data_IF_327046318713
#
_entry.id   IF_327046318713
#
_cell.length_a   1.000
_cell.length_b   1.000
_cell.length_c   1.000
_cell.angle_alpha   90.00
_cell.angle_beta   90.00
_cell.angle_gamma   90.00
#
_symmetry.space_group_name_H-M   'P 1'
#
loop_
_entity.id
_entity.type
_entity.pdbx_description
1 polymer ?
#
# COMPACT_ATOMS: atom_id res chain seq x y z
N UNK A 1 -2.11 19.32 -5.42
CA UNK A 1 -1.61 18.45 -4.92
C UNK A 1 -1.98 17.08 -4.84
N UNK A 2 -1.08 15.97 -5.81
CA UNK A 2 -1.86 14.71 -6.29
C UNK A 2 -1.80 14.25 -4.70
N UNK A 3 -2.62 12.63 -4.91
CA UNK A 3 -3.11 12.01 -3.88
C UNK A 3 -1.87 11.23 -3.33
N UNK A 4 -1.02 10.75 -4.52
CA UNK A 4 0.53 10.13 -4.34
C UNK A 4 1.39 11.14 -3.79
N UNK A 5 1.40 13.08 -3.76
CA UNK A 5 2.33 13.53 -3.29
C UNK A 5 1.92 13.62 -1.79
N UNK A 6 0.91 13.63 -1.84
CA UNK A 6 0.07 13.81 -0.34
C UNK A 6 0.73 12.84 0.79
N UNK A 7 0.30 11.30 -0.18
CA UNK A 7 0.72 9.83 0.51
C UNK A 7 2.60 9.94 0.66
N UNK A 8 3.41 10.41 -0.22
CA UNK A 8 4.83 10.45 -0.22
C UNK A 8 4.94 11.54 1.18
N UNK A 9 4.65 12.49 1.10
CA UNK A 9 4.68 13.68 2.14
C UNK A 9 4.89 12.57 3.97
N UNK A 10 3.37 12.63 4.27
CA UNK A 10 2.82 11.15 4.79
C UNK A 10 3.94 10.43 5.58
N UNK A 11 4.53 10.02 4.43
CA UNK A 11 4.77 8.88 4.43
C UNK A 11 6.70 9.05 5.21
N UNK A 12 6.98 9.99 4.34
CA UNK A 12 8.14 10.78 4.24
C UNK A 12 7.92 11.40 6.24
N UNK A 13 7.18 11.94 6.56
CA UNK A 13 7.22 12.88 7.99
C UNK A 13 7.04 11.96 9.11
N UNK A 14 6.74 10.65 9.15
CA UNK A 14 6.49 9.87 9.68
C UNK A 14 7.84 9.11 9.52
N UNK A 15 8.43 8.60 8.76
CA UNK A 15 9.83 8.23 8.84
C UNK A 15 11.00 9.68 9.30
N UNK A 16 10.97 10.26 9.37
CA UNK A 16 11.45 11.55 9.34
C UNK A 16 11.62 11.49 11.51
N UNK A 17 10.04 11.74 11.47
CA UNK A 17 9.59 11.75 12.62
C UNK A 17 10.34 10.85 14.01
N UNK A 18 10.38 9.51 13.09
CA UNK A 18 11.38 8.28 13.57
C UNK A 18 13.25 8.69 13.90
N UNK A 19 13.52 8.85 13.10
CA UNK A 19 14.85 9.75 12.62
C UNK A 19 15.13 10.64 13.61
N UNK A 20 14.08 11.71 14.11
CA UNK A 20 14.63 12.59 14.86
C UNK A 20 13.99 12.13 16.14
N UNK A 21 13.60 11.03 16.90
CA UNK A 21 13.58 10.57 18.19
C UNK A 21 15.58 10.30 18.48
N UNK A 22 15.46 10.67 20.00
CA UNK A 22 16.82 10.39 20.86
C UNK A 22 16.99 9.19 20.72
N UNK A 23 18.63 8.90 20.70
CA UNK A 23 19.40 7.89 20.43
C UNK A 23 19.45 6.77 21.78
N UNK A 24 19.25 7.76 22.79
CA UNK A 24 19.46 7.08 24.27
C UNK A 24 18.32 7.46 24.81
N UNK A 25 18.40 6.84 26.27
CA UNK A 25 17.29 6.51 27.11
C UNK A 25 17.24 7.79 27.76
N UNK A 26 18.45 8.23 28.05
CA UNK A 26 19.45 9.74 28.97
C UNK A 26 18.80 10.61 28.04
N UNK A 27 18.87 10.77 26.83
CA UNK A 27 18.63 12.01 25.89
C UNK A 27 17.15 12.05 25.92
N UNK A 28 16.35 10.80 25.91
CA UNK A 28 14.52 10.49 26.30
C UNK A 28 14.31 11.28 27.23
N UNK A 29 15.06 10.81 28.53
CA UNK A 29 14.56 10.93 29.54
C UNK A 29 14.89 12.76 29.65
N UNK A 30 16.19 13.31 29.27
CA UNK A 30 16.40 14.92 29.39
C UNK A 30 15.67 15.97 28.28
N UNK A 31 14.79 15.25 27.56
CA UNK A 31 13.42 15.65 26.44
C UNK A 31 12.60 15.65 27.41
N UNK A 32 11.88 14.28 27.35
CA UNK A 32 10.63 14.10 27.61
C UNK A 32 10.60 13.74 29.39
N UNK A 33 11.01 13.79 30.73
CA UNK A 33 11.15 13.93 31.58
C UNK A 33 10.00 12.33 32.12
N UNK A 34 8.92 12.40 31.99
CA UNK A 34 7.82 11.25 32.29
C UNK A 34 8.18 10.22 31.62
N UNK A 35 8.68 10.01 30.85
CA UNK A 35 9.30 8.76 30.15
C UNK A 35 10.17 7.57 31.41
N UNK A 36 10.68 8.21 31.82
CA UNK A 36 11.29 7.20 32.86
C UNK A 36 10.17 6.96 33.70
N UNK A 37 9.36 6.93 34.21
CA UNK A 37 7.98 6.30 34.88
C UNK A 37 7.64 5.60 34.02
N UNK A 38 7.68 5.84 32.61
CA UNK A 38 6.54 5.20 31.26
C UNK A 38 7.24 3.60 31.33
N UNK A 39 8.93 4.10 31.37
CA UNK A 39 9.73 2.62 31.00
C UNK A 39 9.91 1.84 32.14
N UNK A 40 10.04 2.33 33.52
CA UNK A 40 9.72 1.63 34.86
C UNK A 40 8.54 0.95 34.60
N UNK A 41 7.20 1.28 34.49
CA UNK A 41 5.84 0.89 34.47
C UNK A 41 5.20 -0.30 33.42
N UNK A 42 6.30 0.37 32.03
CA UNK A 42 6.46 -0.94 31.11
C UNK A 42 7.03 -2.63 31.73
N UNK A 43 8.36 -1.98 32.09
CA UNK A 43 9.16 -3.51 32.62
C UNK A 43 7.98 -4.03 33.59
N UNK A 44 6.87 -3.59 34.11
CA UNK A 44 6.30 -4.45 35.39
C UNK A 44 5.32 -5.27 34.46
N UNK A 45 5.12 -5.14 32.90
CA UNK A 45 4.08 -5.82 31.90
C UNK A 45 5.18 -6.68 30.79
N UNK A 46 6.28 -6.55 31.45
CA UNK A 46 7.52 -7.77 30.71
C UNK A 46 7.90 -7.01 29.36
N UNK A 47 7.91 -5.10 29.01
CA UNK A 47 8.11 -4.44 28.31
C UNK A 47 9.67 -4.12 28.46
N UNK A 48 10.75 -5.12 28.98
CA UNK A 48 11.99 -4.22 29.31
C UNK A 48 12.68 -3.50 28.02
N UNK A 49 13.17 -2.54 28.69
CA UNK A 49 13.62 -0.94 27.64
C UNK A 49 15.20 -0.72 28.58
N UNK A 50 16.17 -1.00 27.59
CA UNK A 50 17.53 -0.40 28.03
C UNK A 50 18.03 0.47 26.65
N UNK A 51 19.61 0.58 26.95
CA UNK A 51 20.32 1.23 26.03
C UNK A 51 21.71 -0.11 25.50
N UNK A 52 20.98 -1.48 26.32
CA UNK A 52 21.68 -2.45 25.32
C UNK A 52 21.64 -2.75 24.32
N UNK A 53 22.67 -2.98 22.79
CA UNK A 53 22.26 -3.65 21.72
C UNK A 53 21.31 -4.82 21.86
N UNK A 54 20.17 -3.97 21.10
CA UNK A 54 18.85 -5.16 21.10
C UNK A 54 19.07 -6.32 19.77
N UNK A 55 19.72 -7.46 19.94
CA UNK A 55 19.52 -8.41 18.58
C UNK A 55 18.44 -8.82 18.28
N UNK A 56 18.43 -9.61 17.05
CA UNK A 56 17.20 -9.82 16.40
C UNK A 56 16.53 -10.94 17.40
N UNK A 57 17.21 -12.34 17.68
CA UNK A 57 17.05 -12.88 18.67
C UNK A 57 15.90 -12.68 20.26
N UNK A 58 17.05 -11.70 20.94
CA UNK A 58 16.10 -10.78 21.58
C UNK A 58 14.64 -9.68 21.35
N UNK A 59 14.58 -9.35 20.63
CA UNK A 59 13.64 -8.85 19.70
C UNK A 59 12.33 -9.51 19.66
N UNK A 60 12.93 -10.94 18.81
CA UNK A 60 11.69 -11.90 18.72
C UNK A 60 11.39 -12.67 19.38
N UNK A 61 12.00 -13.06 20.88
CA UNK A 61 11.72 -13.56 21.42
C UNK A 61 10.25 -13.43 22.27
N UNK A 62 9.67 -14.96 21.65
CA UNK A 62 8.03 -14.75 22.47
C UNK A 62 8.02 -14.54 24.29
N UNK A 63 9.06 -15.10 25.22
CA UNK A 63 8.54 -15.08 26.65
C UNK A 63 8.78 -13.60 26.67
N UNK A 64 9.65 -12.54 26.28
CA UNK A 64 10.35 -11.71 26.87
C UNK A 64 10.55 -10.20 25.85
N UNK A 65 10.40 -10.84 24.62
CA UNK A 65 10.80 -9.37 23.36
C UNK A 65 9.96 -8.64 23.01
N UNK A 66 10.90 -8.00 22.81
CA UNK A 66 10.18 -6.16 22.97
C UNK A 66 9.03 -6.53 21.35
N UNK A 67 9.12 -6.75 20.42
CA UNK A 67 8.07 -7.49 19.22
C UNK A 67 6.64 -8.22 20.01
N UNK A 68 6.98 -9.22 20.79
CA UNK A 68 5.62 -9.39 21.86
C UNK A 68 5.16 -8.47 22.46
N UNK A 69 6.14 -8.30 23.77
CA UNK A 69 6.01 -7.61 24.96
C UNK A 69 5.33 -5.83 24.73
N UNK A 70 5.65 -5.30 23.63
CA UNK A 70 5.97 -3.69 23.28
C UNK A 70 4.99 -3.76 22.06
N UNK A 71 5.11 -4.20 20.96
CA UNK A 71 5.28 -3.71 19.49
C UNK A 71 3.79 -4.39 19.02
N UNK A 72 3.44 -5.70 19.20
CA UNK A 72 2.17 -6.55 19.13
C UNK A 72 1.39 -5.74 19.82
N UNK A 73 1.57 -5.80 21.06
CA UNK A 73 0.26 -4.83 22.46
C UNK A 73 0.03 -3.70 21.72
N UNK A 74 0.90 -2.76 20.98
CA UNK A 74 0.66 -1.55 20.45
C UNK A 74 -0.05 -1.44 19.30
N UNK A 75 0.31 -2.40 18.71
CA UNK A 75 -0.22 -2.43 17.27
C UNK A 75 -1.70 -3.11 17.79
N UNK A 76 -1.83 -3.70 18.26
CA UNK A 76 -3.59 -4.46 18.71
C UNK A 76 -3.97 -2.99 19.35
N UNK A 77 -3.90 -2.13 20.01
CA UNK A 77 -4.30 -0.73 20.30
C UNK A 77 -4.58 -0.09 19.65
N UNK A 78 -3.76 0.24 18.44
CA UNK A 78 -3.42 1.26 17.33
C UNK A 78 -4.03 1.60 15.91
N UNK A 79 -4.12 -0.17 15.94
CA UNK A 79 -4.70 -1.02 14.96
C UNK A 79 -6.28 -1.26 14.98
N UNK A 80 -7.36 -1.00 15.17
CA UNK A 80 -8.25 -1.65 15.38
C UNK A 80 -8.82 -2.60 14.29
N UNK A 81 -8.82 -3.01 13.26
CA UNK A 81 -9.27 -3.74 12.13
C UNK A 81 -8.55 -4.76 12.50
N UNK A 82 -7.32 -5.12 13.25
CA UNK A 82 -6.56 -6.64 13.46
C UNK A 82 -7.31 -6.84 14.67
N UNK A 83 -7.13 -5.99 15.45
CA UNK A 83 -7.48 -6.19 17.04
C UNK A 83 -8.94 -7.02 16.33
N UNK A 84 -9.80 -6.60 15.73
CA UNK A 84 -11.40 -7.26 15.36
C UNK A 84 -11.42 -8.09 14.72
N UNK A 85 -10.40 -8.38 13.99
CA UNK A 85 -10.44 -9.99 13.18
C UNK A 85 -10.39 -10.82 14.38
N UNK A 86 -8.97 -10.89 15.22
CA UNK A 86 -8.91 -11.38 15.83
C UNK A 86 -9.88 -12.40 17.22
N UNK A 87 -10.77 -10.78 17.42
CA UNK A 87 -12.02 -10.95 18.30
C UNK A 87 -13.24 -11.54 17.71
N UNK A 88 -13.03 -11.85 16.29
CA UNK A 88 -14.33 -12.19 15.62
C UNK A 88 -13.95 -13.50 15.49
N UNK A 89 -12.76 -13.72 15.79
CA UNK A 89 -11.91 -15.42 15.35
C UNK A 89 -11.91 -16.22 16.34
N UNK A 90 -11.84 -15.78 17.81
CA UNK A 90 -11.29 -16.50 19.19
C UNK A 90 -12.73 -15.71 20.10
N UNK A 91 -13.50 -16.52 20.50
CA UNK A 91 -13.95 -16.59 21.64
C UNK A 91 -13.67 -16.70 22.66
N UNK A 92 -12.62 -16.98 22.99
CA UNK A 92 -11.57 -17.10 24.46
C UNK A 92 -11.15 -15.57 24.65
N UNK A 93 -10.94 -15.63 26.38
CA UNK A 93 -10.59 -14.37 26.92
C UNK A 93 -9.00 -14.34 26.51
N UNK A 94 -8.43 -13.25 25.86
CA UNK A 94 -6.85 -12.59 25.03
C UNK A 94 -6.51 -12.52 27.03
N UNK A 95 -5.53 -13.42 27.39
CA UNK A 95 -4.71 -13.49 28.77
C UNK A 95 -3.78 -12.46 28.56
N UNK A 96 -3.15 -11.75 27.67
CA UNK A 96 -2.63 -10.47 27.63
C UNK A 96 -3.24 -9.29 27.82
N UNK A 97 -4.39 -9.30 27.24
CA UNK A 97 -5.10 -8.10 27.74
C UNK A 97 -5.21 -7.23 28.50
N UNK A 98 -5.14 -7.52 29.85
CA UNK A 98 -4.56 -6.38 30.95
C UNK A 98 -3.61 -5.81 31.23
N UNK A 99 -2.21 -6.59 30.16
CA UNK A 99 -1.04 -6.16 30.07
C UNK A 99 -1.38 -5.59 28.77
N UNK A 100 -2.16 -5.51 27.95
CA UNK A 100 -2.28 -4.38 26.69
C UNK A 100 -3.04 -3.42 27.02
N UNK A 101 -4.27 -3.37 27.77
CA UNK A 101 -4.84 -2.13 28.89
C UNK A 101 -3.90 -1.02 29.05
N UNK A 102 -2.64 -1.76 29.90
CA UNK A 102 -1.79 -1.40 30.80
C UNK A 102 -1.06 -0.57 30.17
N UNK A 103 -0.55 -1.08 28.81
CA UNK A 103 -0.01 -0.41 28.39
C UNK A 103 -0.09 0.67 27.77
N UNK A 104 -1.77 0.76 26.90
CA UNK A 104 -2.17 2.07 26.62
C UNK A 104 -2.28 3.17 27.66
N UNK A 105 -2.70 2.83 28.88
CA UNK A 105 -2.58 3.78 29.76
C UNK A 105 -1.56 4.57 30.32
N UNK A 106 -0.11 3.41 30.34
CA UNK A 106 1.10 3.79 30.19
C UNK A 106 1.97 5.26 29.38
N UNK A 107 0.99 4.66 28.03
CA UNK A 107 1.53 5.66 26.97
C UNK A 107 0.69 6.33 26.61
N UNK A 108 -0.62 6.62 27.59
CA UNK A 108 -1.79 7.63 27.44
C UNK A 108 -2.07 7.99 25.97
N UNK A 109 -2.69 6.81 25.34
CA UNK A 109 -3.06 6.82 23.92
C UNK A 109 -3.65 7.27 23.67
N UNK A 110 -4.76 7.22 24.27
CA UNK A 110 -6.19 8.16 23.85
C UNK A 110 -6.25 9.50 24.22
N UNK A 111 -5.07 10.19 25.28
CA UNK A 111 -4.93 11.78 25.14
C UNK A 111 -4.03 12.28 24.41
N UNK A 112 -3.18 11.32 23.31
CA UNK A 112 -1.86 11.48 22.34
C UNK A 112 -0.58 12.11 22.93
N UNK A 113 -0.38 11.46 24.28
CA UNK A 113 0.36 12.50 25.30
C UNK A 113 2.26 12.51 24.63
N UNK A 114 2.61 13.27 24.05
CA UNK A 114 3.91 13.84 23.44
C UNK A 114 4.96 12.88 24.21
N UNK A 115 5.54 12.69 25.32
CA UNK A 115 5.96 11.90 25.86
C UNK A 115 5.62 10.12 25.59
N UNK A 116 4.49 9.71 25.85
CA UNK A 116 4.32 8.66 24.78
C UNK A 116 4.78 8.43 23.59
N UNK A 117 4.09 9.45 22.44
CA UNK A 117 4.80 9.03 21.15
C UNK A 117 6.03 9.15 21.23
N UNK A 118 6.96 9.66 21.88
CA UNK A 118 8.21 10.01 21.95
C UNK A 118 8.78 8.39 22.41
N UNK A 119 8.43 8.09 23.07
CA UNK A 119 9.08 6.63 24.02
C UNK A 119 9.02 5.68 22.29
N UNK A 120 7.71 5.59 22.21
CA UNK A 120 7.30 4.94 20.61
C UNK A 120 8.37 5.23 19.61
N UNK A 121 8.91 5.86 18.79
CA UNK A 121 9.37 6.94 18.29
C UNK A 121 10.86 6.23 18.33
N UNK A 122 11.08 6.37 19.63
CA UNK A 122 12.72 5.90 20.57
C UNK A 122 12.66 4.67 19.76
N UNK A 123 11.58 3.94 20.49
CA UNK A 123 11.81 2.66 20.65
C UNK A 123 12.04 2.01 18.72
N UNK A 124 10.87 2.56 18.08
CA UNK A 124 10.82 2.35 16.75
C UNK A 124 12.71 2.49 16.09
N UNK A 125 12.91 3.49 16.49
CA UNK A 125 14.54 4.00 15.70
C UNK A 125 15.43 2.92 16.48
N UNK A 126 15.55 2.15 17.56
CA UNK A 126 16.45 1.25 18.47
C UNK A 126 16.17 0.27 17.12
N UNK A 127 14.81 -0.47 17.32
CA UNK A 127 14.74 -1.43 16.34
C UNK A 127 14.82 -1.62 15.09
N UNK A 128 14.43 -0.49 14.46
CA UNK A 128 15.19 -0.31 12.78
C UNK A 128 16.27 -0.34 12.41
N UNK A 129 17.28 0.54 13.35
CA UNK A 129 18.55 0.28 13.60
C UNK A 129 19.21 -1.07 13.99
N UNK A 130 19.16 -1.40 15.38
CA UNK A 130 19.71 -2.76 16.23
C UNK A 130 18.98 -3.84 15.54
N UNK A 131 17.87 -4.08 15.03
CA UNK A 131 17.12 -5.28 14.63
C UNK A 131 17.35 -5.28 12.53
N UNK A 132 16.50 -4.29 12.53
CA UNK A 132 16.22 -4.54 11.12
C UNK A 132 17.66 -4.03 9.85
N UNK A 133 19.07 -3.16 10.88
CA UNK A 133 19.97 -2.77 10.23
C UNK A 133 19.42 -1.38 9.24
N UNK A 134 18.49 -0.32 9.62
CA UNK A 134 18.14 0.10 8.83
C UNK A 134 17.97 1.57 9.26
N UNK A 135 18.18 2.37 8.71
CA UNK A 135 18.14 3.97 9.34
C UNK A 135 17.20 4.75 8.85
N UNK A 136 16.12 5.30 9.93
CA UNK A 136 15.32 6.13 9.42
C UNK A 136 14.83 6.78 8.53
N UNK A 137 16.34 7.89 8.64
CA UNK A 137 16.39 8.90 7.89
C UNK A 137 16.79 8.86 6.54
N UNK A 138 17.32 7.75 6.18
CA UNK A 138 18.02 7.00 5.09
C UNK A 138 16.74 6.52 4.38
N UNK A 139 15.56 5.83 5.22
CA UNK A 139 14.03 5.34 4.69
C UNK A 139 13.51 6.19 4.45
N UNK A 140 13.42 7.54 5.21
CA UNK A 140 12.99 8.72 5.05
C UNK A 140 13.42 9.57 3.35
N UNK A 141 14.27 9.46 3.48
CA UNK A 141 15.04 9.87 2.33
C UNK A 141 14.54 9.33 0.84
N UNK A 142 14.78 8.06 1.00
CA UNK A 142 14.23 7.27 0.14
C UNK A 142 12.81 6.78 -0.81
N UNK A 143 12.12 7.45 0.33
CA UNK A 143 10.58 7.31 0.22
C UNK A 143 9.97 8.81 -0.13
N UNK A 144 10.99 9.63 -0.05
CA UNK A 144 10.94 11.16 -0.60
C UNK A 144 11.43 11.12 -2.05
N UNK A 145 12.26 10.50 -2.65
CA UNK A 145 13.04 10.15 -3.81
C UNK A 145 11.90 9.40 -4.83
N UNK A 146 11.66 8.21 -4.44
CA UNK A 146 10.81 6.93 -5.00
C UNK A 146 9.11 7.02 -4.56
N UNK A 147 9.02 7.18 -3.87
CA UNK A 147 7.42 7.41 -3.18
C UNK A 147 7.06 6.69 -1.88
N UNK A 148 5.65 6.22 -1.52
CA UNK A 148 5.61 5.94 -0.43
C UNK A 148 5.57 4.53 -0.57
N UNK A 149 6.41 3.89 -0.49
CA UNK A 149 7.10 2.44 -0.84
C UNK A 149 6.05 1.65 0.88
N UNK A 150 5.62 0.60 0.94
CA UNK A 150 5.23 -0.21 2.09
C UNK A 150 6.74 -1.19 2.12
N UNK A 151 7.07 -0.55 3.23
CA UNK A 151 8.39 -1.04 3.77
C UNK A 151 8.04 -3.21 4.57
N UNK A 152 7.20 -3.19 4.45
CA UNK A 152 7.21 -4.65 4.22
C UNK A 152 7.12 -5.29 3.17
N UNK A 153 7.13 -4.64 1.95
CA UNK A 153 7.95 -5.14 0.79
C UNK A 153 9.23 -5.32 0.53
N UNK A 154 9.38 -6.63 0.14
CA UNK A 154 10.83 -7.33 -0.48
C UNK A 154 11.83 -6.19 -1.33
N UNK A 155 10.98 -5.53 -1.96
CA UNK A 155 11.26 -4.22 -3.05
C UNK A 155 11.87 -3.00 -2.23
N UNK A 156 11.24 -2.80 -1.37
CA UNK A 156 11.79 -1.67 -0.43
C UNK A 156 12.72 -1.57 0.14
N UNK A 157 13.42 -3.06 0.92
CA UNK A 157 14.59 -3.16 1.41
C UNK A 157 15.67 -3.53 0.07
N UNK A 158 15.27 -4.26 -1.03
CA UNK A 158 16.20 -4.07 -2.00
C UNK A 158 16.78 -2.53 -2.55
N UNK A 159 15.93 -1.64 -2.63
CA UNK A 159 15.92 0.25 -2.65
C UNK A 159 16.82 0.35 -1.65
N UNK A 160 16.67 -0.22 0.09
CA UNK A 160 17.38 0.26 0.23
C UNK A 160 18.71 0.05 0.48
N UNK A 161 19.39 -1.46 0.22
CA UNK A 161 20.21 -1.73 0.63
C UNK A 161 21.13 -2.04 -0.68
N UNK A 162 20.84 -1.26 -2.11
CA UNK A 162 20.98 -1.09 -3.21
C UNK A 162 21.39 0.71 -3.14
N UNK A 163 20.80 1.11 -2.30
CA UNK A 163 21.55 2.88 -2.43
C UNK A 163 22.59 2.70 -1.25
N UNK A 164 22.75 1.79 -0.64
CA UNK A 164 23.26 1.87 0.73
C UNK A 164 24.57 1.53 -0.33
N UNK A 165 24.96 0.31 -0.96
CA UNK A 165 26.12 -0.31 -1.55
C UNK A 165 26.52 0.46 -2.46
N UNK A 166 25.29 1.37 -3.58
CA UNK A 166 26.15 2.45 -4.25
C UNK A 166 26.84 3.50 -3.86
N UNK A 167 26.17 4.42 -2.42
CA UNK A 167 27.16 5.23 -1.35
C UNK A 167 28.03 4.34 -0.59
N UNK A 168 28.26 3.50 -0.44
CA UNK A 168 29.89 2.83 0.48
C UNK A 168 30.38 2.72 -0.20
N UNK A 169 30.42 2.14 -1.45
CA UNK A 169 31.23 2.05 -2.85
C UNK A 169 32.20 3.30 -3.28
N UNK A 170 31.80 4.70 -3.14
CA UNK A 170 32.28 5.66 -3.14
C UNK A 170 32.66 5.94 -4.59
N UNK A 171 32.12 5.81 -5.41
CA UNK A 171 32.41 5.91 -6.67
C UNK A 171 32.14 7.31 -7.50
N UNK A 172 32.57 7.71 -8.65
CA UNK A 172 32.66 8.84 -9.54
C UNK A 172 32.29 8.88 -11.08
N UNK A 173 31.68 9.55 -11.78
CA UNK A 173 31.42 9.48 -12.98
C UNK A 173 32.51 8.59 -13.49
N UNK A 174 33.74 9.05 -13.84
CA UNK A 174 34.96 8.24 -13.54
C UNK A 174 35.49 7.17 -13.34
N UNK A 175 34.91 6.19 -12.46
CA UNK A 175 35.34 4.98 -12.67
C UNK A 175 33.95 3.98 -12.36
N UNK A 176 33.35 3.70 -13.23
CA UNK A 176 32.34 2.88 -13.37
C UNK A 176 33.06 1.16 -14.08
N UNK A 177 32.51 0.40 -12.71
CA UNK A 177 32.86 -0.70 -13.14
C UNK A 177 31.51 -1.69 -13.57
N UNK A 178 31.56 -2.72 -14.30
CA UNK A 178 30.60 -3.76 -14.79
C UNK A 178 29.82 -4.18 -14.28
N UNK A 179 30.22 -4.29 -12.90
CA UNK A 179 28.89 -4.70 -11.60
C UNK A 179 28.11 -3.87 -11.34
N UNK A 180 27.88 -2.45 -11.29
CA UNK A 180 27.37 -1.39 -10.86
C UNK A 180 26.11 -1.89 -12.40
N UNK A 181 25.69 -1.91 -13.51
CA UNK A 181 24.80 -2.20 -14.54
C UNK A 181 24.08 -3.20 -13.54
N UNK A 182 24.66 -4.22 -13.25
CA UNK A 182 23.54 -5.30 -12.45
C UNK A 182 23.07 -5.17 -11.29
N UNK A 183 23.42 -4.03 -10.15
CA UNK A 183 22.94 -3.40 -9.15
C UNK A 183 21.89 -1.89 -9.56
N UNK A 184 22.37 -1.19 -10.22
CA UNK A 184 21.40 -0.36 -10.74
C UNK A 184 19.98 -0.71 -11.75
N UNK A 185 20.17 -2.12 -12.15
CA UNK A 185 18.78 -2.86 -12.66
C UNK A 185 18.17 -3.70 -11.42
N UNK A 186 19.00 -3.54 -10.46
CA UNK A 186 18.00 -3.98 -9.10
C UNK A 186 17.02 -2.74 -8.51
N UNK A 187 17.31 -1.07 -9.05
CA UNK A 187 16.69 -0.46 -8.84
C UNK A 187 15.39 -0.78 -9.79
N UNK A 188 15.43 -0.71 -10.89
CA UNK A 188 14.54 -0.56 -11.65
C UNK A 188 13.60 -2.01 -11.57
N UNK A 189 13.91 -2.97 -11.17
CA UNK A 189 13.52 -4.45 -10.89
C UNK A 189 12.45 -3.86 -9.57
N UNK A 190 12.90 -3.15 -8.55
CA UNK A 190 12.06 -2.66 -7.69
C UNK A 190 11.42 -1.96 -7.91
N UNK A 191 11.40 -0.69 -8.35
CA UNK A 191 10.19 -0.13 -8.72
C UNK A 191 9.14 -0.75 -9.41
N UNK A 192 9.77 -1.74 -10.10
CA UNK A 192 8.66 -2.44 -11.30
C UNK A 192 7.85 -2.88 -10.10
N UNK A 193 8.50 -3.39 -9.22
CA UNK A 193 7.82 -4.15 -8.30
C UNK A 193 6.80 -3.78 -7.26
N UNK A 194 7.27 -2.33 -7.32
CA UNK A 194 6.47 -1.54 -6.39
C UNK A 194 5.64 -1.01 -7.03
N UNK A 195 5.36 -0.64 -8.09
CA UNK A 195 4.68 -0.34 -9.08
C UNK A 195 3.53 -1.32 -9.37
N UNK A 196 3.89 -2.26 -9.00
CA UNK A 196 2.44 -4.04 -9.12
C UNK A 196 2.33 -4.16 -7.98
N UNK A 197 2.69 -4.29 -7.21
CA UNK A 197 2.37 -4.58 -5.96
C UNK A 197 2.67 -3.94 -4.40
N UNK A 198 3.22 -2.89 -4.48
CA UNK A 198 3.16 -2.20 -3.14
C UNK A 198 2.35 -2.42 -2.21
N UNK A 199 0.64 -2.25 -2.67
CA UNK A 199 -0.04 -2.62 -1.53
C UNK A 199 -0.20 -3.76 -1.06
N UNK A 200 0.03 -3.87 0.43
CA UNK A 200 -0.14 -5.31 0.72
C UNK A 200 -0.70 -5.39 1.36
N UNK A 201 -2.02 -5.99 1.34
CA UNK A 201 -3.26 -6.56 2.00
C UNK A 201 -3.59 -8.26 2.76
N UNK A 202 -3.63 -7.92 3.82
CA UNK A 202 -3.68 -9.21 4.18
C UNK A 202 -5.04 -9.30 4.88
N UNK A 203 -5.89 -10.49 4.22
CA UNK A 203 -7.22 -11.15 5.09
C UNK A 203 -7.02 -11.90 5.44
N UNK A 204 -7.58 -12.42 6.49
CA UNK A 204 -7.44 -13.86 7.04
C UNK A 204 -8.57 -13.79 7.34
N UNK A 205 -9.13 -15.81 6.82
CA UNK A 205 -9.98 -16.32 6.84
C UNK A 205 -10.07 -17.09 8.28
N UNK A 206 -11.00 -16.06 9.42
CA UNK A 206 -10.89 -16.92 11.03
C UNK A 206 -11.41 -17.93 10.83
N UNK A 207 -12.39 -18.64 10.17
CA UNK A 207 -12.46 -20.02 9.96
C UNK A 207 -12.23 -20.98 9.33
N UNK A 208 -11.41 -20.79 8.55
CA UNK A 208 -10.26 -21.72 7.75
C UNK A 208 -9.24 -20.88 7.24
N UNK A 209 -7.96 -21.05 7.86
CA UNK A 209 -6.54 -20.37 7.94
C UNK A 209 -6.21 -20.49 6.20
N UNK A 210 -6.77 -21.87 5.36
CA UNK A 210 -6.25 -21.96 4.14
C UNK A 210 -6.56 -20.79 3.04
N UNK A 211 -7.99 -20.73 3.41
CA UNK A 211 -8.68 -19.53 2.59
C UNK A 211 -8.03 -17.79 2.80
N UNK A 212 -7.39 -17.75 4.21
CA UNK A 212 -6.72 -16.22 4.12
C UNK A 212 -5.56 -16.29 3.13
N UNK A 213 -5.99 -14.41 2.40
CA UNK A 213 -4.72 -14.68 1.32
C UNK A 213 -4.49 -13.18 1.73
N UNK A 214 -3.22 -13.34 0.78
CA UNK A 214 -2.11 -11.69 0.92
C UNK A 214 -2.95 -11.41 -0.38
N UNK A 215 -3.12 -10.19 -0.61
CA UNK A 215 -3.42 -9.61 -1.63
C UNK A 215 -2.26 -8.56 -2.08
N UNK A 216 -1.92 -8.08 -3.31
CA UNK A 216 -0.95 -7.07 -3.56
C UNK A 216 -1.83 -6.39 -4.82
N UNK A 217 -1.66 -4.87 -4.36
CA UNK A 217 -2.57 -3.67 -5.02
C UNK A 217 -1.24 -3.03 -5.76
N UNK A 218 -1.36 -2.77 -7.21
CA UNK A 218 -1.14 -1.84 -7.93
C UNK A 218 -0.82 -0.56 -7.06
N UNK A 219 0.49 0.43 -7.30
CA UNK A 219 1.08 1.63 -7.35
C UNK A 219 1.01 2.44 -7.62
N UNK A 220 0.10 3.07 -8.79
CA UNK A 220 0.74 4.34 -10.15
C UNK A 220 1.42 5.07 -9.96
N UNK A 221 1.32 5.32 -7.95
CA UNK A 221 2.50 6.75 -8.07
C UNK A 221 4.19 6.17 -7.89
N UNK A 222 4.69 5.07 -8.15
CA UNK A 222 5.61 4.58 -8.56
C UNK A 222 6.52 4.85 -10.35
N UNK A 223 5.41 5.16 -11.14
CA UNK A 223 5.46 5.39 -12.66
C UNK A 223 6.29 6.63 -12.87
N UNK A 224 6.10 7.65 -11.67
CA UNK A 224 7.17 8.73 -12.31
C UNK A 224 8.78 8.60 -11.45
N UNK A 225 8.83 8.04 -10.24
CA UNK A 225 10.07 7.35 -10.07
C UNK A 225 10.73 6.43 -10.75
N UNK A 226 10.18 5.53 -11.59
CA UNK A 226 10.73 4.35 -12.58
C UNK A 226 10.94 5.21 -13.55
N UNK A 227 10.20 5.95 -14.29
CA UNK A 227 10.83 7.00 -15.43
C UNK A 227 11.45 7.71 -15.15
N UNK A 228 11.98 8.83 -14.14
CA UNK A 228 13.14 9.36 -13.50
C UNK A 228 14.09 8.29 -13.20
N UNK A 229 14.37 7.20 -12.43
CA UNK A 229 15.16 6.21 -12.66
C UNK A 229 15.78 5.88 -13.74
N UNK A 230 15.23 5.41 -14.93
CA UNK A 230 15.24 5.77 -16.23
C UNK A 230 16.13 7.15 -17.17
N UNK A 231 15.88 7.74 -16.73
CA UNK A 231 16.02 9.30 -16.91
C UNK A 231 18.27 9.02 -16.24
N UNK A 232 18.13 8.92 -15.02
CA UNK A 232 18.99 9.20 -14.27
C UNK A 232 19.86 8.23 -14.23
N UNK A 233 19.91 6.88 -13.77
CA UNK A 233 20.54 5.55 -13.82
C UNK A 233 20.91 5.34 -15.56
N UNK A 234 20.05 5.21 -16.06
CA UNK A 234 20.06 4.82 -17.86
C UNK A 234 20.83 5.80 -18.63
N UNK A 235 21.43 6.79 -18.30
CA UNK A 235 21.99 7.94 -18.67
C UNK A 235 23.66 7.64 -18.31
N UNK A 236 23.59 7.32 -17.00
CA UNK A 236 24.77 7.04 -16.04
C UNK A 236 25.54 5.81 -16.93
N UNK A 237 24.14 4.28 -17.22
CA UNK A 237 24.80 3.64 -17.04
C UNK A 237 25.27 3.34 -19.01
N UNK A 238 24.49 3.78 -19.87
CA UNK A 238 24.87 4.48 -21.45
C UNK A 238 24.94 5.24 -21.46
N UNK A 239 26.19 6.04 -21.44
CA UNK A 239 26.13 7.61 -21.70
C UNK A 239 26.25 7.93 -23.39
N UNK A 240 25.65 8.17 -23.63
CA UNK A 240 24.72 8.15 -24.88
C UNK A 240 24.32 9.98 -24.75
N UNK A 241 25.06 11.13 -25.12
CA UNK A 241 25.10 12.64 -25.50
C UNK A 241 24.14 13.24 -26.27
N UNK A 242 23.80 12.36 -27.57
CA UNK A 242 22.95 12.93 -28.30
C UNK A 242 21.48 12.31 -28.42
N UNK A 243 21.20 11.13 -27.23
CA UNK A 243 20.32 10.68 -27.18
C UNK A 243 18.95 11.61 -26.42
N UNK A 244 17.71 12.11 -27.12
CA UNK A 244 16.94 12.67 -26.69
C UNK A 244 16.39 11.96 -25.72
N UNK A 245 16.43 10.50 -24.96
CA UNK A 245 15.73 9.91 -24.27
C UNK A 245 16.69 9.41 -22.88
N UNK A 246 16.54 7.99 -22.98
CA UNK A 246 17.83 7.17 -22.51
C UNK A 246 18.81 6.43 -24.04
N UNK A 247 19.92 6.13 -23.50
CA UNK A 247 20.96 5.55 -24.18
C UNK A 247 20.40 3.97 -25.20
N UNK A 248 20.68 3.55 -25.75
CA UNK A 248 20.27 2.27 -26.92
C UNK A 248 20.66 1.52 -26.27
N UNK A 249 20.71 1.14 -25.19
CA UNK A 249 20.96 0.10 -24.24
C UNK A 249 19.33 -0.37 -23.50
N UNK A 250 18.78 0.88 -22.86
CA UNK A 250 18.35 0.80 -22.37
C UNK A 250 16.68 1.76 -23.02
N UNK A 251 16.91 2.32 -24.31
CA UNK A 251 15.96 2.64 -25.05
C UNK A 251 14.43 2.04 -25.61
N UNK A 252 14.71 0.49 -25.65
CA UNK A 252 13.25 -0.42 -25.89
C UNK A 252 12.65 -1.00 -24.63
N UNK A 253 13.44 -1.13 -23.12
CA UNK A 253 12.74 -1.11 -22.22
C UNK A 253 12.10 0.10 -21.81
N UNK A 254 12.71 1.26 -21.91
CA UNK A 254 11.93 2.40 -21.49
C UNK A 254 10.53 2.77 -22.30
N UNK A 255 10.61 2.60 -23.75
CA UNK A 255 9.41 2.56 -24.52
C UNK A 255 8.16 1.44 -23.63
N UNK A 256 8.84 0.26 -23.73
CA UNK A 256 7.95 -0.58 -23.09
C UNK A 256 7.43 -0.16 -22.17
N UNK A 257 7.83 0.15 -21.42
CA UNK A 257 8.21 0.71 -19.62
C UNK A 257 6.78 2.11 -19.93
N UNK A 258 6.92 2.67 -20.82
CA UNK A 258 6.67 4.06 -20.99
C UNK A 258 4.81 3.42 -21.61
N UNK A 259 4.77 2.97 -22.46
CA UNK A 259 3.97 2.52 -23.30
C UNK A 259 2.53 1.53 -22.29
N UNK A 260 3.58 0.30 -21.39
CA UNK A 260 2.55 0.26 -20.04
C UNK A 260 2.06 1.18 -19.13
N UNK A 261 2.76 2.25 -18.91
CA UNK A 261 2.60 3.08 -17.53
C UNK A 261 0.82 4.06 -18.43
N UNK A 262 1.29 4.33 -19.80
CA UNK A 262 0.23 5.34 -20.35
C UNK A 262 -1.12 4.59 -20.76
N UNK A 263 -0.77 2.76 -20.49
CA UNK A 263 -2.09 2.28 -20.56
C UNK A 263 -2.83 2.01 -19.12
N UNK A 264 -1.97 2.16 -18.11
CA UNK A 264 -2.28 1.97 -16.39
C UNK A 264 -2.84 2.61 -16.50
N UNK A 265 -2.13 4.36 -16.22
CA UNK A 265 -2.67 5.21 -15.87
C UNK A 265 -4.47 5.66 -16.79
N UNK A 266 -4.22 5.40 -18.10
CA UNK A 266 -5.49 5.34 -18.82
C UNK A 266 -6.48 4.48 -18.36
N UNK A 267 -6.51 3.64 -17.97
CA UNK A 267 -7.82 2.33 -17.67
C UNK A 267 -7.52 2.70 -16.30
N UNK A 268 -6.92 3.67 -15.55
CA UNK A 268 -7.16 4.01 -13.78
C UNK A 268 -7.72 5.56 -13.85
N UNK A 269 -8.14 5.64 -15.24
CA UNK A 269 -8.97 7.25 -15.07
C UNK A 269 -8.10 8.49 -14.90
N UNK A 270 -6.11 8.22 -15.02
CA UNK A 270 -5.99 9.26 -14.36
C UNK A 270 -4.82 9.82 -15.88
N UNK A 271 -6.07 10.27 -16.80
CA UNK A 271 -5.85 10.75 -18.48
C UNK A 271 -4.71 11.93 -18.49
N UNK A 272 -4.84 12.60 -17.54
CA UNK A 272 -3.54 14.03 -17.73
C UNK A 272 -2.52 13.65 -17.79
N UNK A 273 -1.89 12.28 -16.37
CA UNK A 273 -0.88 11.37 -16.52
C UNK A 273 -0.08 10.87 -17.53
N UNK A 274 -1.33 10.00 -17.89
CA UNK A 274 -2.07 9.27 -19.34
C UNK A 274 -1.00 10.15 -20.63
N UNK A 275 -1.82 11.21 -20.76
CA UNK A 275 -1.49 12.30 -21.97
C UNK A 275 0.15 12.85 -21.69
N UNK A 276 0.29 12.92 -20.67
CA UNK A 276 1.62 13.55 -20.12
C UNK A 276 2.94 12.51 -20.50
N UNK A 277 2.75 11.38 -20.55
CA UNK A 277 3.79 10.42 -20.64
C UNK A 277 3.75 9.69 -22.10
N UNK A 278 2.39 10.07 -23.06
CA UNK A 278 2.48 9.66 -24.51
C UNK A 278 3.22 10.75 -25.17
N UNK A 279 2.72 12.25 -24.79
CA UNK A 279 3.36 13.28 -25.26
C UNK A 279 5.28 13.12 -25.64
N UNK A 280 5.52 12.35 -24.04
CA UNK A 280 6.75 12.52 -24.07
C UNK A 280 7.49 11.39 -24.82
N UNK A 281 6.28 10.26 -24.61
CA UNK A 281 6.99 8.81 -25.87
C UNK A 281 7.28 9.13 -27.39
N UNK A 282 6.09 10.31 -27.63
CA UNK A 282 5.72 10.49 -29.07
C UNK A 282 7.49 11.73 -29.48
N UNK A 283 7.50 12.56 -28.85
CA UNK A 283 8.57 13.67 -28.70
C UNK A 283 9.68 13.13 -28.70
N UNK A 284 10.56 11.77 -28.00
CA UNK A 284 11.43 11.07 -27.45
C UNK A 284 11.44 10.12 -28.32
N UNK A 285 10.39 9.41 -28.61
CA UNK A 285 11.20 8.07 -29.17
C UNK A 285 10.17 7.95 -30.56
N UNK A 286 9.23 8.27 -30.64
CA UNK A 286 8.11 8.63 -31.80
C UNK A 286 8.44 9.09 -33.24
N UNK A 287 10.17 9.98 -33.03
CA UNK A 287 10.28 10.27 -34.35
C UNK A 287 11.25 9.46 -35.32
N UNK A 288 11.19 9.80 -36.45
CA UNK A 288 12.06 9.00 -37.56
C UNK A 288 13.28 9.69 -37.70
N UNK A 289 13.90 9.61 -38.05
CA UNK A 289 15.41 9.70 -38.84
C UNK A 289 15.47 11.05 -39.52
N UNK A 290 13.98 10.94 -40.01
CA UNK A 290 13.11 11.83 -41.25
C UNK A 290 12.54 13.26 -40.63
N UNK A 291 12.22 13.42 -39.16
CA UNK A 291 11.94 13.90 -37.95
C UNK A 291 10.16 13.99 -38.47
N UNK A 292 9.75 12.52 -39.00
CA UNK A 292 8.50 12.56 -39.48
C UNK A 292 8.15 11.45 -37.68
N UNK A 293 6.71 11.73 -37.32
CA UNK A 293 6.25 10.80 -36.50
C UNK A 293 5.73 9.66 -36.89
N UNK A 294 6.12 8.47 -36.46
CA UNK A 294 6.12 7.17 -36.83
C UNK A 294 5.03 7.21 -36.36
N UNK A 295 3.87 6.37 -37.47
CA UNK A 295 2.48 5.95 -37.41
C UNK A 295 1.76 5.11 -36.32
N UNK A 296 2.60 5.00 -35.63
CA UNK A 296 2.50 3.76 -34.22
C UNK A 296 1.96 4.70 -33.62
N UNK A 297 2.25 6.08 -33.20
CA UNK A 297 2.32 7.36 -32.40
C UNK A 297 1.62 8.35 -33.21
N UNK A 298 1.27 8.32 -33.96
CA UNK A 298 0.55 9.44 -35.06
C UNK A 298 -0.94 9.77 -34.34
N UNK A 299 -1.41 8.61 -33.82
CA UNK A 299 -2.68 8.23 -33.27
C UNK A 299 -3.21 9.18 -31.98
N UNK A 300 -4.47 9.40 -31.46
CA UNK A 300 -5.10 9.81 -30.08
C UNK A 300 -4.43 8.72 -29.60
N UNK A 301 -4.61 9.58 -28.09
CA UNK A 301 -4.01 8.65 -26.48
C UNK A 301 -5.46 7.62 -26.87
N UNK A 302 -6.44 7.43 -27.12
CA UNK A 302 -7.71 6.55 -26.63
C UNK A 302 -6.81 5.43 -27.86
N UNK A 303 -6.54 5.52 -28.93
CA UNK A 303 -6.31 5.47 -30.13
C UNK A 303 -5.05 4.05 -30.12
N UNK A 304 -4.39 4.80 -29.50
CA UNK A 304 -2.73 3.97 -28.50
C UNK A 304 -3.35 3.21 -27.84
N UNK A 305 -3.90 3.71 -26.97
CA UNK A 305 -4.42 2.59 -25.71
C UNK A 305 -5.36 1.22 -26.44
N UNK A 306 -6.63 1.76 -27.07
CA UNK A 306 -6.88 0.78 -27.57
C UNK A 306 -6.27 -0.52 -28.40
N UNK A 307 -5.68 0.18 -28.82
CA UNK A 307 -4.38 -1.04 -29.74
C UNK A 307 -3.94 -1.86 -28.79
N UNK A 308 -3.09 -1.06 -27.68
CA UNK A 308 -2.53 -1.69 -26.73
C UNK A 308 -3.16 -3.01 -26.02
N UNK A 309 -4.85 -2.30 -25.71
CA UNK A 309 -5.88 -3.13 -25.31
C UNK A 309 -6.10 -4.45 -26.10
N UNK A 310 -5.86 -4.28 -27.41
CA UNK A 310 -6.44 -5.52 -28.20
C UNK A 310 -5.47 -6.51 -28.36
N UNK A 311 -3.82 -5.96 -28.42
CA UNK A 311 -2.77 -6.41 -28.66
C UNK A 311 -2.19 -7.17 -27.55
N UNK A 312 -2.79 -6.67 -26.11
CA UNK A 312 -2.55 -7.43 -25.18
C UNK A 312 -4.03 -8.04 -24.15
N UNK A 313 -5.23 -7.83 -25.08
CA UNK A 313 -6.02 -8.37 -24.27
C UNK A 313 -6.02 -10.02 -24.16
N UNK A 314 -6.19 -9.93 -22.20
CA UNK A 314 -6.33 -11.18 -21.85
C UNK A 314 -5.49 -11.51 -20.62
N UNK A 315 -4.74 -10.46 -20.36
CA UNK A 315 -3.56 -10.60 -18.96
C UNK A 315 -4.29 -10.67 -17.56
N UNK A 316 -4.23 -11.24 -16.56
CA UNK A 316 -4.75 -10.75 -15.67
C UNK A 316 -4.59 -9.78 -14.66
N UNK A 317 -3.61 -9.41 -14.66
CA UNK A 317 -3.08 -8.06 -14.44
C UNK A 317 -3.80 -6.96 -14.94
N UNK A 318 -4.00 -7.22 -16.35
CA UNK A 318 -4.51 -5.61 -16.88
C UNK A 318 -5.90 -5.84 -17.06
N UNK A 319 -6.78 -7.14 -16.72
CA UNK A 319 -8.17 -7.08 -16.70
C UNK A 319 -8.26 -6.23 -14.96
N UNK A 320 -7.52 -6.98 -14.23
CA UNK A 320 -7.73 -6.64 -12.36
C UNK A 320 -7.57 -4.93 -12.35
N UNK A 321 -6.36 -4.31 -12.91
CA UNK A 321 -6.24 -3.07 -13.76
C UNK A 321 -7.50 -1.89 -14.05
N UNK A 322 -7.82 -2.35 -14.96
CA UNK A 322 -8.95 -2.31 -16.00
C UNK A 322 -10.16 -2.11 -14.64
N UNK A 323 -10.67 -3.36 -14.27
CA UNK A 323 -11.47 -2.88 -12.47
C UNK A 323 -11.38 -2.10 -12.25
N UNK A 324 -10.05 -1.97 -11.74
CA UNK A 324 -10.11 -1.46 -10.50
C UNK A 324 -10.21 -0.06 -10.63
N UNK A 325 -9.93 0.55 -11.80
CA UNK A 325 -9.97 1.79 -12.15
C UNK A 325 -11.36 2.09 -12.35
N UNK A 326 -12.26 1.22 -12.96
CA UNK A 326 -13.47 1.46 -13.33
C UNK A 326 -14.70 1.71 -11.68
N UNK A 327 -14.11 1.05 -10.83
CA UNK A 327 -14.21 0.91 -9.76
C UNK A 327 -13.95 2.00 -9.21
N UNK A 328 -13.24 2.61 -8.99
CA UNK A 328 -12.37 4.32 -8.52
C UNK A 328 -12.98 5.20 -9.45
N UNK A 329 -12.80 5.22 -10.34
CA UNK A 329 -14.29 5.68 -11.13
C UNK A 329 -15.73 6.43 -10.83
N UNK A 330 -16.17 4.76 -10.46
CA UNK A 330 -17.51 4.91 -9.58
C UNK A 330 -17.41 5.77 -8.21
N UNK A 331 -16.53 5.24 -7.43
CA UNK A 331 -16.32 5.93 -6.29
C UNK A 331 -16.20 7.41 -6.59
N UNK A 332 -15.15 7.84 -7.74
CA UNK A 332 -15.64 9.20 -7.75
C UNK A 332 -16.83 9.67 -8.13
N UNK A 333 -17.40 8.87 -9.04
CA UNK A 333 -18.75 9.44 -9.03
C UNK A 333 -19.74 9.70 -8.55
N UNK A 334 -19.98 8.65 -7.90
CA UNK A 334 -21.00 8.23 -6.63
C UNK A 334 -20.64 9.83 -5.34
N UNK A 335 -19.22 9.89 -4.48
CA UNK A 335 -19.00 10.83 -4.16
C UNK A 335 -19.17 12.64 -4.57
N UNK A 336 -19.49 12.53 -5.58
CA UNK A 336 -19.64 13.68 -6.63
C UNK A 336 -21.15 13.55 -6.59
N UNK A 337 -22.38 12.69 -6.18
CA UNK A 337 -23.48 12.59 -6.20
C UNK A 337 -24.02 12.34 -7.54
N UNK A 338 -23.19 12.17 -8.49
CA UNK A 338 -23.60 11.57 -10.54
C UNK A 338 -23.68 9.78 -9.82
N UNK A 339 -24.95 9.42 -9.91
CA UNK A 339 -25.30 8.22 -9.86
C UNK A 339 -25.45 7.33 -10.86
N UNK A 340 -25.35 8.26 -12.00
CA UNK A 340 -25.78 7.83 -13.64
C UNK A 340 -24.37 7.25 -13.74
N UNK A 341 -23.11 8.13 -13.55
CA UNK A 341 -22.02 7.74 -13.99
C UNK A 341 -21.33 6.39 -13.18
N UNK A 342 -21.64 7.01 -11.60
CA UNK A 342 -21.65 5.57 -10.72
C UNK A 342 -21.81 4.13 -11.04
N UNK A 343 -22.86 4.06 -11.44
CA UNK A 343 -23.70 2.76 -11.82
C UNK A 343 -23.09 2.34 -13.30
N UNK A 344 -23.01 3.18 -13.98
CA UNK A 344 -22.51 2.60 -15.04
C UNK A 344 -21.19 2.05 -15.09
N UNK A 345 -20.05 2.61 -14.53
CA UNK A 345 -18.75 1.94 -14.20
C UNK A 345 -18.50 0.94 -13.41
N UNK A 346 -19.57 0.79 -12.14
CA UNK A 346 -19.65 -0.55 -11.42
C UNK A 346 -19.84 -1.38 -12.72
N UNK A 347 -21.64 -0.97 -13.31
CA UNK A 347 -21.90 -1.90 -14.06
C UNK A 347 -20.84 -3.21 -15.43
N UNK A 348 -20.30 -1.98 -16.23
CA UNK A 348 -18.81 -2.28 -16.85
C UNK A 348 -17.70 -3.01 -16.20
N UNK A 349 -17.58 -2.66 -15.34
CA UNK A 349 -16.81 -3.00 -14.49
C UNK A 349 -17.02 -4.39 -13.80
N UNK A 350 -18.12 -4.60 -13.51
CA UNK A 350 -18.81 -6.65 -13.82
C UNK A 350 -19.05 -7.22 -15.14
N UNK A 351 -19.27 -5.91 -15.98
CA UNK A 351 -18.85 -6.89 -17.32
C UNK A 351 -17.56 -7.48 -18.03
N UNK A 352 -16.49 -6.50 -17.22
CA UNK A 352 -15.14 -6.77 -17.45
C UNK A 352 -14.73 -7.70 -16.92
N UNK A 353 -15.16 -7.62 -15.30
CA UNK A 353 -14.84 -9.19 -14.34
C UNK A 353 -15.50 -10.62 -15.06
N UNK A 354 -16.37 -10.33 -15.83
CA UNK A 354 -17.49 -11.64 -16.25
C UNK A 354 -16.92 -12.23 -17.65
N UNK A 355 -16.15 -11.12 -18.22
CA UNK A 355 -15.79 -11.61 -20.05
C UNK A 355 -14.73 -12.11 -19.36
N UNK A 356 -13.86 -11.99 -18.59
CA UNK A 356 -12.19 -12.08 -18.68
C UNK A 356 -12.53 -13.81 -17.83
N UNK A 357 -13.00 -14.15 -16.88
CA UNK A 357 -13.61 -15.21 -16.06
C UNK A 357 -13.83 -16.51 -17.06
N UNK A 358 -15.05 -15.90 -17.39
CA UNK A 358 -15.28 -17.06 -18.84
C UNK A 358 -14.38 -17.22 -20.02
N UNK A 359 -13.88 -16.19 -20.34
CA UNK A 359 -12.30 -16.25 -21.08
C UNK A 359 -11.41 -17.18 -20.38
N UNK A 360 -11.13 -17.40 -19.73
CA UNK A 360 -9.93 -18.19 -18.81
C UNK A 360 -11.38 -19.75 -18.70
N UNK A 361 -10.50 -20.62 -19.28
CA UNK A 361 -11.37 -22.23 -19.48
C UNK A 361 -11.52 -22.52 -17.79
N UNK A 362 -12.49 -23.76 -18.17
CA UNK A 362 -12.58 -24.33 -16.70
C UNK A 362 -11.17 -25.09 -16.05
N UNK A 363 -10.87 -25.33 -17.51
CA UNK A 363 -9.32 -26.62 -16.70
C UNK A 363 -7.93 -25.49 -16.69
N UNK A 364 -8.00 -24.40 -16.79
CA UNK A 364 -7.21 -23.55 -16.02
C UNK A 364 -7.05 -23.11 -14.71
N UNK A 365 -6.10 -23.36 -13.82
CA UNK A 365 -5.55 -23.23 -12.67
C UNK A 365 -6.71 -22.17 -11.82
N UNK A 366 -7.29 -22.61 -11.23
CA UNK A 366 -7.84 -21.38 -9.94
C UNK A 366 -7.22 -20.03 -9.99
N UNK A 367 -6.11 -19.82 -9.97
CA UNK A 367 -5.00 -19.12 -9.95
C UNK A 367 -4.64 -17.91 -11.21
N UNK A 368 -5.47 -18.31 -12.28
CA UNK A 368 -5.46 -17.14 -13.58
C UNK A 368 -6.84 -16.66 -13.37
N UNK A 369 -7.97 -17.20 -12.53
CA UNK A 369 -9.09 -16.54 -12.64
C UNK A 369 -9.09 -15.43 -11.54
N UNK A 370 -9.64 -14.02 -11.87
CA UNK A 370 -10.24 -12.96 -11.24
C UNK A 370 -10.74 -13.61 -9.73
N UNK A 371 -10.57 -12.73 -8.03
CA UNK A 371 -11.47 -13.32 -7.57
C UNK A 371 -12.89 -12.43 -7.34
N UNK A 372 -13.89 -13.48 -6.88
CA UNK A 372 -15.31 -12.65 -6.95
C UNK A 372 -15.50 -11.63 -7.40
N UNK A 373 -16.79 -10.49 -7.97
CA UNK A 373 -16.29 -9.58 -8.21
C UNK A 373 -16.87 -8.74 -6.83
N UNK A 374 -17.74 -9.75 -6.29
CA UNK A 374 -18.11 -8.74 -4.84
C UNK A 374 -16.62 -8.35 -3.73
N UNK A 375 -15.86 -9.25 -3.84
CA UNK A 375 -14.35 -9.29 -3.19
C UNK A 375 -13.81 -8.16 -3.25
N UNK A 376 -13.63 -7.85 -5.23
CA UNK A 376 -12.94 -6.53 -5.46
C UNK A 376 -13.42 -5.57 -5.44
N UNK A 377 -14.93 -5.41 -5.14
CA UNK A 377 -15.30 -4.57 -5.09
C UNK A 377 -16.01 -3.75 -4.05
N UNK A 378 -15.72 -4.44 -3.00
CA UNK A 378 -15.63 -4.22 -1.66
C UNK A 378 -14.13 -3.79 -0.88
N UNK A 379 -13.31 -4.43 -0.98
CA UNK A 379 -11.68 -3.86 -0.92
C UNK A 379 -11.61 -2.51 -1.57
N UNK A 380 -12.10 -2.31 -3.26
CA UNK A 380 -11.77 -1.04 -3.59
C UNK A 380 -12.72 -0.10 -2.79
N UNK A 381 -13.75 -0.58 -2.60
CA UNK A 381 -14.19 0.79 -1.46
C UNK A 381 -13.51 0.81 -0.27
N UNK A 382 -13.17 -0.41 0.62
CA UNK A 382 -12.50 0.41 1.78
C UNK A 382 -11.30 0.67 1.36
N UNK A 383 -10.55 0.42 0.48
CA UNK A 383 -8.95 0.81 0.23
C UNK A 383 -9.51 2.61 -0.10
N UNK A 384 -10.71 2.92 -0.96
CA UNK A 384 -10.87 4.45 -1.40
C UNK A 384 -11.68 5.68 0.42
N UNK A 385 -12.05 4.72 1.31
CA UNK A 385 -12.34 4.78 2.81
C UNK A 385 -10.96 5.57 3.64
N UNK A 386 -9.81 4.52 3.29
CA UNK A 386 -8.43 4.26 4.13
C UNK A 386 -8.09 5.36 3.66
N UNK A 387 -7.85 6.13 2.07
CA UNK A 387 -7.55 7.74 2.28
C UNK A 387 -7.78 8.59 2.99
N UNK A 388 -7.21 9.00 4.55
CA UNK A 388 -7.63 10.14 5.28
C UNK A 388 -8.21 11.38 4.66
N UNK A 389 -9.09 11.55 4.77
CA UNK A 389 -9.47 13.38 4.52
C UNK A 389 -8.10 14.07 4.79
N UNK A 390 -7.49 15.09 4.05
CA UNK A 390 -6.87 16.07 4.48
C UNK A 390 -7.24 17.76 4.88
N UNK A 391 -8.95 17.83 4.11
CA UNK A 391 -9.39 18.82 4.48
C UNK A 391 -10.90 18.29 4.39
N UNK A 392 -11.84 19.47 4.50
CA UNK A 392 -13.47 19.36 5.30
C UNK A 392 -13.97 19.18 3.80
N UNK A 393 -13.62 19.52 2.76
CA UNK A 393 -14.06 19.54 1.29
C UNK A 393 -14.05 17.71 1.07
N UNK A 394 -12.76 17.19 1.28
CA UNK A 394 -13.27 15.60 1.11
C UNK A 394 -13.36 14.83 2.64
N UNK A 395 -13.72 15.00 3.21
CA UNK A 395 -14.44 14.85 4.31
C UNK A 395 -15.82 14.79 3.83
N UNK A 396 -16.68 16.02 3.37
CA UNK A 396 -17.90 16.11 3.25
C UNK A 396 -18.46 14.91 1.58
N UNK A 397 -16.83 14.89 0.88
CA UNK A 397 -16.79 13.94 -0.47
C UNK A 397 -17.43 12.73 -0.06
N UNK A 398 -16.64 12.21 1.11
CA UNK A 398 -16.18 10.97 1.40
C UNK A 398 -17.94 10.82 2.44
N UNK A 399 -17.90 11.22 3.10
CA UNK A 399 -20.05 11.43 3.75
C UNK A 399 -20.97 11.40 2.64
N UNK A 400 -20.61 12.18 1.15
CA UNK A 400 -21.90 11.91 0.16
C UNK A 400 -21.10 10.52 -0.57
N UNK A 401 -20.43 10.23 -0.97
CA UNK A 401 -20.18 8.79 -1.05
C UNK A 401 -20.87 7.65 -0.38
N UNK A 402 -20.58 7.66 0.92
CA UNK A 402 -21.54 6.55 1.78
C UNK A 402 -22.99 6.52 1.40
N UNK A 403 -23.08 8.06 1.73
CA UNK A 403 -24.73 8.21 1.33
C UNK A 403 -25.44 7.58 -0.06
N UNK A 404 -24.92 7.63 -0.47
CA UNK A 404 -25.07 7.32 -2.40
C UNK A 404 -24.75 5.70 -2.75
N UNK A 405 -24.42 5.44 -1.47
CA UNK A 405 -23.70 3.70 -1.37
C UNK A 405 -25.74 2.77 -1.72
N UNK A 406 -25.23 1.68 -2.46
CA UNK A 406 -26.49 0.93 -2.16
C UNK A 406 -26.00 0.25 -1.01
N UNK A 407 -27.25 -0.45 -0.30
CA UNK A 407 -27.24 -1.09 1.29
C UNK A 407 -26.37 -2.61 0.93
N UNK A 408 -26.06 -3.00 -0.14
CA UNK A 408 -25.71 -4.39 -0.27
C UNK A 408 -24.04 -4.15 -0.85
N UNK A 409 -23.12 -2.70 -0.44
CA UNK A 409 -21.93 -1.99 -0.43
C UNK A 409 -21.79 -1.91 1.37
N UNK A 410 -23.17 -0.82 1.36
CA UNK A 410 -22.26 -0.48 3.03
C UNK A 410 -22.46 -1.42 3.97
N UNK A 411 -23.13 -2.69 4.08
CA UNK A 411 -23.15 -3.63 4.72
C UNK A 411 -22.01 -4.39 5.15
N UNK A 412 -21.34 -4.94 3.96
CA UNK A 412 -20.33 -5.67 3.84
C UNK A 412 -19.02 -4.99 5.16
N UNK A 413 -19.08 -3.88 4.53
CA UNK A 413 -17.80 -2.58 4.93
C UNK A 413 -17.84 -2.13 6.30
N UNK A 414 -18.91 -1.46 6.60
CA UNK A 414 -19.25 -1.16 7.32
C UNK A 414 -18.64 -1.18 8.49
N UNK A 415 -18.47 -2.25 9.24
CA UNK A 415 -18.03 -2.66 10.24
C UNK A 415 -16.07 -2.73 10.17
N UNK A 416 -15.73 -2.85 9.25
CA UNK A 416 -14.40 -2.29 8.62
C UNK A 416 -13.86 -0.79 8.42
N UNK A 417 -15.04 0.00 8.51
CA UNK A 417 -14.49 0.97 8.18
C UNK A 417 -15.06 2.05 9.53
N UNK A 418 -15.97 1.98 10.34
CA UNK A 418 -16.41 2.63 11.49
C UNK A 418 -15.34 3.41 12.38
N UNK A 419 -14.28 2.81 12.52
CA UNK A 419 -13.15 3.26 13.76
C UNK A 419 -12.71 4.30 12.64
N UNK A 420 -12.75 4.42 11.40
CA UNK A 420 -11.82 5.16 10.64
C UNK A 420 -12.72 6.70 10.40
N UNK A 421 -13.94 5.88 10.41
CA UNK A 421 -14.90 6.96 10.08
C UNK A 421 -15.21 8.11 11.20
N UNK A 422 -15.16 7.42 12.50
CA UNK A 422 -15.27 8.31 13.91
C UNK A 422 -13.77 8.97 14.01
N UNK A 423 -12.68 8.78 13.62
CA UNK A 423 -11.30 9.61 14.05
C UNK A 423 -11.28 10.22 13.18
N UNK A 424 -11.78 10.63 11.62
CA UNK A 424 -11.92 11.25 9.96
C UNK A 424 -13.16 12.48 10.85
N UNK A 425 -14.35 12.17 11.21
CA UNK A 425 -15.40 12.76 11.90
C UNK A 425 -14.77 13.40 13.55
N UNK A 426 -14.25 12.99 14.10
CA UNK A 426 -13.40 13.98 14.54
C UNK A 426 -12.54 14.72 14.47
N UNK A 427 -11.58 14.63 14.14
CA UNK A 427 -10.71 15.24 12.80
C UNK A 427 -11.24 16.93 12.75
N UNK A 428 -12.41 16.71 11.73
CA UNK A 428 -13.00 17.98 10.99
C UNK A 428 -14.33 18.37 11.82
N UNK A 429 -14.65 17.33 13.29
CA UNK A 429 -15.83 18.33 13.84
C UNK A 429 -17.25 17.65 13.27
N UNK A 430 -17.61 16.74 12.82
CA UNK A 430 -18.82 15.90 12.49
C UNK A 430 -19.09 14.97 13.15
N UNK A 431 -20.42 14.58 13.05
CA UNK A 431 -21.26 14.09 13.78
C UNK A 431 -21.00 12.69 12.94
N UNK A 432 -20.64 11.11 13.42
CA UNK A 432 -20.20 10.07 12.89
C UNK A 432 -21.30 9.79 12.52
N UNK A 433 -22.56 9.58 13.27
CA UNK A 433 -24.14 9.24 12.95
C UNK A 433 -24.38 9.68 12.01
N UNK A 434 -24.77 11.06 11.17
CA UNK A 434 -24.96 11.61 10.92
C UNK A 434 -24.36 11.79 9.28
N UNK A 435 -22.77 11.42 9.36
CA UNK A 435 -21.97 11.49 8.06
C UNK A 435 -22.14 9.91 7.81
N UNK A 436 -21.71 8.87 8.82
CA UNK A 436 -21.84 7.85 8.33
C UNK A 436 -22.92 6.96 9.12
N UNK A 437 -24.09 7.03 8.62
CA UNK A 437 -24.78 6.45 9.45
C UNK A 437 -24.66 4.89 9.32
N UNK A 438 -24.96 3.75 10.09
CA UNK A 438 -25.12 2.34 10.21
C UNK A 438 -26.37 1.99 9.24
N UNK A 439 -25.76 0.96 8.61
CA UNK A 439 -26.80 0.06 7.42
C UNK A 439 -27.87 0.03 8.66
N UNK A 440 -29.15 -0.16 7.28
CA UNK A 440 -30.02 -0.64 7.89
C UNK A 440 -30.17 -2.12 8.18
N UNK A 441 -30.31 -2.95 9.08
CA UNK A 441 -30.34 -4.08 9.39
C UNK A 441 -29.09 -4.96 9.59
N UNK A 442 -28.32 -4.17 10.21
CA UNK A 442 -26.54 -4.75 10.29
C UNK A 442 -26.85 -6.02 11.42
N UNK A 443 -27.95 -6.02 12.38
CA UNK A 443 -27.74 -6.98 13.12
C UNK A 443 -28.43 -8.05 12.89
N UNK A 444 -28.81 -8.82 11.74
CA UNK A 444 -29.34 -9.66 10.77
C UNK A 444 -28.22 -9.76 9.82
N UNK A 445 -28.12 -8.87 9.72
CA UNK A 445 -26.18 -9.28 8.41
C UNK A 445 -25.14 -9.68 9.46
N UNK A 446 -24.83 -9.49 10.69
CA UNK A 446 -24.22 -9.82 11.21
C UNK A 446 -24.46 -11.28 11.75
N UNK A 447 -25.66 -11.37 12.12
CA UNK A 447 -25.94 -13.03 12.35
C UNK A 447 -25.69 -14.05 11.59
N UNK A 448 -26.60 -13.40 10.04
CA UNK A 448 -26.13 -14.49 9.33
C UNK A 448 -24.62 -14.28 8.81
N UNK A 449 -23.84 -12.94 8.57
CA UNK A 449 -22.32 -13.51 8.16
C UNK A 449 -21.89 -14.49 9.02
N UNK A 450 -22.12 -14.48 10.62
CA UNK A 450 -21.78 -15.48 11.35
C UNK A 450 -22.42 -17.16 11.40
N UNK A 451 -23.49 -16.88 10.33
CA UNK A 451 -23.84 -18.18 9.92
C UNK A 451 -23.29 -19.06 9.13
N UNK A 452 -22.76 -18.37 8.17
CA UNK A 452 -22.37 -18.43 6.75
C UNK A 452 -21.27 -19.18 6.53
N UNK A 453 -20.35 -19.23 7.70
CA UNK A 453 -19.03 -19.71 8.29
C UNK A 453 -19.16 -21.40 8.70
N UNK A 454 -20.55 -21.71 8.59
CA UNK A 454 -20.90 -23.31 9.50
C UNK A 454 -21.78 -24.01 7.94
N UNK A 455 -21.74 -23.16 6.57
CA UNK A 455 -22.30 -24.06 5.77
C UNK A 455 -20.76 -24.19 4.66
N UNK A 456 -20.22 -25.43 5.09
CA UNK A 456 -19.66 -26.00 4.10
C UNK A 456 -20.02 -26.34 2.73
N UNK A 457 -19.07 -25.60 2.31
CA UNK A 457 -19.29 -26.69 0.75
C UNK A 457 -19.03 -27.86 0.30
N UNK A 458 -19.33 -29.14 0.84
CA UNK A 458 -19.16 -29.90 0.03
C UNK A 458 -18.43 -30.53 -1.37
N UNK A 459 -17.15 -30.63 -0.94
CA UNK A 459 -16.41 -30.91 -2.61
C UNK A 459 -14.77 -30.31 -2.49
N UNK A 460 -14.04 -30.54 -1.44
CA UNK A 460 -12.94 -30.07 -2.33
C UNK A 460 -11.88 -31.39 -1.82
N UNK A 461 -10.92 -31.62 -2.36
CA UNK A 461 -9.96 -32.72 -2.18
C UNK A 461 -9.14 -32.71 -1.60
N UNK A 462 -9.08 -33.26 -0.12
CA UNK A 462 -7.12 -32.78 0.64
C UNK A 462 -6.02 -32.96 -0.07
N UNK A 463 -5.63 -31.98 -0.59
CA UNK A 463 -3.89 -31.47 -1.18
C UNK A 463 -3.28 -32.29 -0.01
N UNK A 464 -2.46 -33.68 -0.08
CA UNK A 464 -1.68 -34.13 0.58
C UNK A 464 -0.19 -32.96 1.17
N UNK A 465 0.18 -33.25 2.44
CA UNK A 465 1.21 -32.76 2.80
C UNK A 465 2.25 -32.80 2.22
N UNK A 466 2.93 -31.94 1.73
CA UNK A 466 4.33 -32.00 1.27
C UNK A 466 5.16 -32.29 2.58
N UNK A 467 5.99 -33.32 3.02
CA UNK A 467 6.64 -34.12 3.83
C UNK A 467 8.18 -34.57 2.61
N UNK A 468 9.09 -33.59 2.74
CA UNK A 468 10.46 -33.89 2.15
C UNK A 468 10.92 -32.59 1.65
#
# INVERSE_FOLDING_TARGET
VSPGEVAKAAAYARLHAIAQAPDTLDELYAQYPETRRMVAELAKIGAVINDETLTEEEYWNERNGLAFKFFYRYRRLTDPPALMRELLANPEPDPDEPNRRRLGEILKLDEHDPAGQALVRFLQKKVLREVYKMDAQKMADLTALFGPMDWRMVDAHSLYWVNEGLIAGEETISKFGNDKTNTARMIFFSLRNLMNKNRMVFEPYTTDVNYAYINFNPDLNFIEPMHQAFLNYGRMIDPEPTAKGVGSTYRTAHVNFLSEAIRLLYLAGRFREAGHYYQYLRETYGRREDGSIDPTYAVSLRDFVDRQVREGAGSYRDERLRIAGMLNSAWEALSRGDRTAGNTYLTEAARAHRAYNESVGEEEVLKMKLPPFREMETDSLVEWFRVPAVNTFMAVEKARLWRNLPLSLRRPVYDRLRDGFKQECEAFGFDVARAYPEPEGMDEYRAKAGGRAAEKPDDFVETPAQND
#
